data_IF_496178931841
#
_entry.id   IF_496178931841
#
_cell.length_a   1.000
_cell.length_b   1.000
_cell.length_c   1.000
_cell.angle_alpha   90.00
_cell.angle_beta   90.00
_cell.angle_gamma   90.00
#
_symmetry.space_group_name_H-M   'P 1'
#
loop_
_entity.id
_entity.type
_entity.pdbx_description
1 polymer ?
#
# COMPACT_ATOMS: atom_id res chain seq x y z
N UNK A 1 21.22 4.68 -12.51
CA UNK A 1 19.71 4.58 -12.18
C UNK A 1 19.16 4.31 -13.72
N UNK A 2 18.11 2.73 -13.42
CA UNK A 2 17.59 2.08 -14.47
C UNK A 2 16.50 3.15 -15.13
N UNK A 3 16.28 3.19 -16.70
CA UNK A 3 15.94 3.44 -17.64
C UNK A 3 14.52 4.10 -17.24
N UNK A 4 13.90 2.66 -16.82
CA UNK A 4 12.20 2.10 -16.20
C UNK A 4 12.55 3.40 -14.97
N UNK A 5 13.39 3.43 -14.17
CA UNK A 5 13.19 3.74 -12.89
C UNK A 5 13.28 5.54 -13.71
N UNK A 6 14.06 6.34 -14.47
CA UNK A 6 13.78 7.43 -14.58
C UNK A 6 12.62 7.52 -15.19
N UNK A 7 12.07 7.18 -16.23
CA UNK A 7 10.55 7.27 -16.67
C UNK A 7 9.51 7.47 -15.50
N UNK A 8 9.38 6.79 -14.34
CA UNK A 8 8.70 7.16 -13.26
C UNK A 8 9.22 8.35 -12.71
N UNK A 9 9.93 8.59 -12.59
CA UNK A 9 10.85 9.93 -11.99
C UNK A 9 9.71 11.30 -12.49
N UNK A 10 9.13 11.21 -14.07
CA UNK A 10 8.63 12.29 -14.73
C UNK A 10 7.41 12.22 -14.96
N UNK A 11 6.25 11.20 -14.09
CA UNK A 11 5.31 10.73 -13.96
C UNK A 11 4.65 12.04 -13.13
N UNK A 12 3.26 12.48 -13.70
CA UNK A 12 2.23 13.54 -13.58
C UNK A 12 3.45 14.79 -13.44
N UNK A 13 4.72 15.27 -13.87
CA UNK A 13 5.42 16.47 -14.32
C UNK A 13 5.48 16.45 -15.73
N UNK A 14 5.58 15.48 -16.26
CA UNK A 14 6.17 15.60 -18.05
C UNK A 14 4.53 15.14 -18.47
N UNK A 15 3.98 15.63 -20.00
CA UNK A 15 2.99 15.20 -20.52
C UNK A 15 3.10 13.72 -20.63
N UNK A 16 1.62 13.31 -20.36
CA UNK A 16 1.44 11.84 -20.26
C UNK A 16 1.76 10.91 -21.61
N UNK A 17 1.44 11.72 -22.89
CA UNK A 17 1.43 11.17 -24.25
C UNK A 17 3.25 10.98 -24.77
N UNK A 18 3.75 11.82 -24.22
CA UNK A 18 5.82 11.60 -24.16
C UNK A 18 5.51 10.69 -23.20
N UNK A 19 5.43 10.22 -22.08
CA UNK A 19 5.93 9.17 -21.27
C UNK A 19 5.54 8.13 -22.12
N UNK A 20 4.13 8.23 -22.11
CA UNK A 20 3.54 6.72 -23.31
C UNK A 20 4.34 6.47 -24.46
N UNK A 21 5.12 7.36 -25.27
CA UNK A 21 5.69 6.98 -26.42
C UNK A 21 7.73 6.48 -25.71
N UNK A 22 7.82 7.27 -24.72
CA UNK A 22 9.30 6.58 -24.02
C UNK A 22 9.19 5.01 -23.56
N UNK A 23 7.96 4.89 -22.99
CA UNK A 23 7.85 3.79 -22.61
C UNK A 23 7.61 2.40 -24.01
N UNK A 24 7.37 2.89 -24.81
CA UNK A 24 6.87 2.43 -25.82
C UNK A 24 8.16 1.78 -26.34
N UNK A 25 9.46 3.08 -26.72
CA UNK A 25 10.65 3.14 -26.82
C UNK A 25 11.47 2.13 -26.32
N UNK A 26 11.24 1.76 -24.82
CA UNK A 26 12.09 1.09 -23.96
C UNK A 26 11.39 0.14 -23.74
N UNK A 27 10.16 -0.57 -24.31
CA UNK A 27 9.76 -1.78 -24.69
C UNK A 27 10.43 -2.30 -25.82
N UNK A 28 10.61 -1.55 -26.48
CA UNK A 28 10.89 -1.98 -28.08
C UNK A 28 12.92 -1.85 -28.35
N UNK A 29 13.32 -1.72 -26.96
CA UNK A 29 14.76 -1.52 -27.01
C UNK A 29 15.27 -0.79 -27.91
N UNK A 30 14.55 0.27 -28.35
CA UNK A 30 15.24 1.73 -28.82
C UNK A 30 16.13 3.00 -28.49
N UNK A 31 17.15 2.56 -27.78
CA UNK A 31 17.83 3.40 -27.59
C UNK A 31 17.67 4.63 -27.78
N UNK A 32 18.12 4.66 -28.78
CA UNK A 32 18.54 5.74 -29.45
C UNK A 32 17.25 7.05 -29.40
N UNK A 33 16.22 6.62 -29.93
CA UNK A 33 14.83 7.44 -29.84
C UNK A 33 14.32 7.47 -27.89
N UNK A 34 14.94 6.57 -26.78
CA UNK A 34 14.41 6.31 -25.91
C UNK A 34 15.47 8.05 -25.32
N UNK A 35 16.66 7.92 -25.45
CA UNK A 35 17.21 8.56 -24.70
C UNK A 35 17.46 10.42 -25.36
N UNK A 36 16.84 10.28 -26.93
CA UNK A 36 16.32 11.67 -27.22
C UNK A 36 15.15 11.99 -26.61
N UNK A 37 13.90 10.95 -25.96
CA UNK A 37 12.98 11.33 -25.35
C UNK A 37 13.31 12.16 -23.82
N UNK A 38 14.16 11.10 -23.32
CA UNK A 38 14.48 11.40 -21.88
C UNK A 38 15.55 12.63 -21.83
N UNK A 39 15.96 13.43 -23.07
CA UNK A 39 16.68 14.51 -23.08
C UNK A 39 15.53 15.82 -22.99
N UNK A 40 14.38 15.36 -24.06
CA UNK A 40 13.57 15.94 -24.01
C UNK A 40 12.56 16.38 -22.98
N UNK A 41 12.34 15.35 -22.17
CA UNK A 41 11.27 15.45 -21.03
C UNK A 41 12.36 16.04 -19.71
N UNK A 42 13.58 15.79 -19.51
CA UNK A 42 14.59 16.84 -18.79
C UNK A 42 14.45 17.93 -19.24
N UNK A 43 14.56 18.94 -20.26
CA UNK A 43 14.56 19.81 -20.60
C UNK A 43 13.33 20.44 -20.49
N UNK A 44 12.03 19.57 -20.57
CA UNK A 44 10.54 20.64 -20.09
C UNK A 44 10.76 21.18 -18.84
N UNK A 45 9.85 22.48 -18.67
CA UNK A 45 9.63 22.34 -17.23
C UNK A 45 8.99 21.89 -16.55
N UNK A 46 9.34 21.11 -15.76
CA UNK A 46 8.59 20.68 -14.79
C UNK A 46 7.64 21.73 -13.76
N UNK A 47 6.38 21.70 -14.20
CA UNK A 47 5.79 22.53 -13.20
C UNK A 47 5.49 21.55 -12.06
N UNK A 48 5.44 22.29 -10.75
CA UNK A 48 5.27 20.95 -9.90
C UNK A 48 4.05 21.34 -9.22
N UNK A 49 3.42 20.70 -9.47
CA UNK A 49 1.96 19.95 -9.12
C UNK A 49 1.07 19.46 -8.70
N UNK A 50 0.34 19.71 -7.66
CA UNK A 50 0.11 18.47 -6.73
C UNK A 50 -1.05 17.95 -7.43
N UNK A 51 -1.26 16.69 -7.32
CA UNK A 51 -2.40 16.23 -7.81
C UNK A 51 -3.24 15.43 -6.69
N UNK A 52 -4.55 15.57 -7.03
CA UNK A 52 -5.48 15.15 -6.33
C UNK A 52 -5.54 13.73 -7.15
N UNK A 53 -5.52 12.37 -6.15
CA UNK A 53 -5.86 11.54 -6.47
C UNK A 53 -7.43 10.48 -5.95
N UNK A 54 -8.02 10.18 -6.26
CA UNK A 54 -9.47 9.65 -5.63
C UNK A 54 -9.79 8.49 -6.41
N UNK A 55 -10.09 7.31 -5.78
CA UNK A 55 -10.95 6.34 -5.72
C UNK A 55 -11.95 5.73 -6.63
N UNK A 56 -11.98 6.24 -7.90
CA UNK A 56 -13.45 5.61 -8.35
C UNK A 56 -13.16 4.17 -9.43
N UNK A 57 -14.01 3.49 -9.07
CA UNK A 57 -14.04 2.23 -9.61
C UNK A 57 -15.10 2.41 -10.55
N UNK A 58 -15.93 3.10 -10.70
CA UNK A 58 -16.96 2.72 -11.55
C UNK A 58 -16.72 3.21 -13.08
N UNK A 59 -17.24 2.83 -14.32
CA UNK A 59 -17.30 3.46 -15.40
C UNK A 59 -16.16 3.14 -16.52
N UNK A 60 -15.07 2.69 -16.14
CA UNK A 60 -13.95 1.97 -16.83
C UNK A 60 -13.90 0.12 -16.70
N UNK A 61 -14.77 -0.54 -16.38
CA UNK A 61 -14.25 -1.80 -16.07
C UNK A 61 -14.15 -2.47 -17.22
N UNK A 62 -14.45 -1.96 -18.70
CA UNK A 62 -14.31 -2.48 -19.98
C UNK A 62 -12.51 -2.70 -20.26
N UNK A 63 -12.35 -1.06 -19.78
CA UNK A 63 -10.57 -1.02 -19.87
C UNK A 63 -9.71 -1.58 -19.05
N UNK A 64 -10.68 -1.98 -17.80
CA UNK A 64 -9.62 -2.11 -16.21
C UNK A 64 -9.55 -3.66 -16.87
N UNK A 65 -10.35 -4.37 -17.61
CA UNK A 65 -10.45 -5.83 -17.97
C UNK A 65 -9.43 -5.97 -18.55
N UNK A 66 -9.59 -5.21 -19.50
CA UNK A 66 -8.42 -5.75 -20.75
C UNK A 66 -6.94 -5.43 -20.56
N UNK A 67 -6.70 -4.33 -19.33
CA UNK A 67 -5.18 -3.98 -19.14
C UNK A 67 -5.24 -5.36 -18.05
N UNK A 68 -6.06 -6.13 -17.23
CA UNK A 68 -5.36 -6.74 -16.31
C UNK A 68 -5.48 -8.21 -17.11
N UNK A 69 -6.30 -8.36 -17.90
CA UNK A 69 -5.95 -9.54 -18.90
C UNK A 69 -4.54 -9.54 -19.77
N UNK A 70 -4.37 -8.39 -20.18
CA UNK A 70 -2.53 -8.13 -20.81
C UNK A 70 -1.33 -8.56 -19.80
N UNK A 71 -1.86 -8.03 -18.60
CA UNK A 71 -0.70 -8.36 -17.58
C UNK A 71 -0.86 -9.33 -15.98
N UNK A 72 -2.09 -10.11 -16.12
CA UNK A 72 -1.95 -11.30 -15.23
C UNK A 72 -1.02 -12.37 -14.91
N UNK A 73 -0.46 -12.35 -15.82
CA UNK A 73 0.60 -13.20 -16.38
C UNK A 73 2.13 -12.58 -15.84
N UNK A 74 2.16 -11.76 -15.60
CA UNK A 74 3.67 -11.01 -15.65
C UNK A 74 3.78 -9.76 -14.37
N UNK A 75 2.33 -9.76 -14.32
CA UNK A 75 2.62 -8.86 -12.90
C UNK A 75 2.34 -9.52 -11.54
N UNK A 76 2.09 -8.92 -10.16
CA UNK A 76 1.58 -9.37 -9.39
C UNK A 76 0.41 -8.54 -8.69
N UNK A 77 0.14 -7.41 -9.37
CA UNK A 77 -0.66 -6.80 -8.53
C UNK A 77 -1.08 -5.34 -9.18
N UNK A 78 -2.45 -5.14 -9.77
CA UNK A 78 -2.20 -3.70 -10.47
C UNK A 78 -3.79 -3.10 -9.85
N UNK A 79 -3.92 -1.51 -9.26
CA UNK A 79 -4.66 -0.61 -9.43
C UNK A 79 -5.26 0.08 -10.38
N UNK A 80 -5.80 1.15 -9.94
CA UNK A 80 -6.55 2.06 -10.64
C UNK A 80 -6.38 3.47 -9.49
N UNK A 81 -6.32 4.26 -9.72
CA UNK A 81 -7.30 6.04 -9.38
C UNK A 81 -7.37 6.70 -10.22
N UNK A 82 -8.13 7.82 -10.39
CA UNK A 82 -8.50 9.17 -10.88
C UNK A 82 -7.57 10.21 -10.44
N UNK A 83 -6.65 11.01 -11.51
CA UNK A 83 -6.07 11.77 -11.13
C UNK A 83 -6.48 13.27 -11.77
N UNK A 84 -6.90 13.93 -10.72
CA UNK A 84 -7.41 15.34 -10.72
C UNK A 84 -9.23 14.93 -11.25
N UNK A 85 -9.57 13.98 -10.77
CA UNK A 85 -10.85 13.44 -10.99
C UNK A 85 -11.14 13.04 -12.30
N UNK A 86 -10.20 13.29 -13.63
CA UNK A 86 -10.85 13.20 -14.89
C UNK A 86 -9.42 11.94 -15.17
N UNK A 87 -8.40 11.93 -15.07
CA UNK A 87 -7.30 11.18 -15.59
C UNK A 87 -7.14 9.42 -15.11
N UNK A 88 -7.37 8.76 -15.70
CA UNK A 88 -7.87 7.44 -15.26
C UNK A 88 -6.13 7.47 -14.95
N UNK A 89 -5.53 6.63 -13.97
CA UNK A 89 -3.97 6.02 -13.62
C UNK A 89 -4.02 5.15 -13.42
N UNK A 90 -3.25 4.15 -13.52
CA UNK A 90 -2.93 2.26 -13.63
C UNK A 90 -1.61 2.63 -13.04
N UNK A 91 -1.76 1.52 -12.06
CA UNK A 91 -0.40 1.37 -11.03
C UNK A 91 -0.22 -0.17 -11.21
N UNK A 92 0.96 -0.68 -11.65
CA UNK A 92 0.92 -2.19 -11.51
C UNK A 92 2.71 -2.38 -10.71
N UNK A 93 2.31 -3.33 -9.86
CA UNK A 93 3.75 -4.14 -9.31
C UNK A 93 3.84 -4.85 -10.13
N UNK A 94 5.30 -5.62 -10.25
CA UNK A 94 6.23 -6.74 -10.87
C UNK A 94 7.37 -6.54 -10.39
N UNK A 95 7.99 -7.93 -10.45
CA UNK A 95 9.50 -7.79 -10.39
C UNK A 95 10.11 -7.98 -11.32
N UNK A 96 9.74 -7.95 -12.60
CA UNK A 96 10.50 -8.13 -13.86
C UNK A 96 9.61 -8.01 -14.93
N UNK A 97 10.30 -7.32 -15.85
CA UNK A 97 9.98 -7.14 -17.27
C UNK A 97 8.72 -5.58 -17.08
N UNK A 98 9.38 -4.65 -16.77
CA UNK A 98 8.79 -3.62 -16.28
C UNK A 98 8.32 -2.59 -17.75
N UNK A 99 9.32 -2.67 -18.27
CA UNK A 99 8.77 -1.64 -19.51
C UNK A 99 7.68 -2.76 -20.34
N UNK A 100 7.92 -3.97 -20.60
CA UNK A 100 7.80 -5.14 -21.57
C UNK A 100 5.94 -4.91 -20.94
N UNK A 101 5.45 -4.83 -19.73
CA UNK A 101 4.57 -4.84 -19.33
C UNK A 101 3.62 -3.41 -19.43
N UNK A 102 4.20 -2.55 -18.91
CA UNK A 102 4.31 -1.18 -19.50
C UNK A 102 3.63 -0.99 -20.71
N UNK A 103 4.15 -1.35 -21.98
CA UNK A 103 3.60 -1.37 -23.41
C UNK A 103 2.79 -2.29 -23.28
N UNK A 104 2.50 -3.66 -23.11
CA UNK A 104 1.27 -4.33 -23.17
C UNK A 104 -0.52 -4.01 -22.40
N UNK A 105 0.33 -3.28 -21.44
CA UNK A 105 -1.10 -2.50 -20.89
C UNK A 105 -1.45 -1.44 -21.55
N UNK A 106 -0.63 -0.23 -21.83
CA UNK A 106 -0.63 0.53 -22.78
C UNK A 106 -1.30 0.24 -23.87
N UNK A 107 -0.78 -1.04 -24.53
CA UNK A 107 -1.55 -0.90 -26.41
C UNK A 107 -2.83 -1.64 -25.34
N UNK A 108 -3.51 -2.34 -24.83
CA UNK A 108 -4.70 -3.21 -24.46
C UNK A 108 -5.56 -1.88 -23.53
N UNK A 109 -4.84 -0.97 -23.29
CA UNK A 109 -5.97 0.33 -22.79
C UNK A 109 -6.17 1.33 -24.15
N UNK A 110 -5.13 1.04 -25.39
CA UNK A 110 -5.67 2.07 -26.41
C UNK A 110 -7.04 0.98 -27.58
N UNK A 111 -6.55 -0.15 -27.40
CA UNK A 111 -7.73 -1.26 -27.91
C UNK A 111 -9.22 -0.95 -27.72
N UNK A 112 -8.79 0.01 -26.19
CA UNK A 112 -10.27 -0.14 -25.22
C UNK A 112 -10.74 1.02 -25.42
N UNK A 113 -10.12 1.79 -26.50
CA UNK A 113 -10.53 3.16 -26.85
C UNK A 113 -9.81 4.28 -25.36
N UNK A 114 -9.14 3.89 -24.83
CA UNK A 114 -8.40 5.24 -23.99
C UNK A 114 -6.98 5.69 -24.91
N UNK A 115 -7.33 7.05 -24.99
CA UNK A 115 -6.64 7.70 -26.05
C UNK A 115 -4.57 8.25 -25.49
N UNK A 116 -5.07 8.11 -23.86
CA UNK A 116 -3.55 8.56 -23.47
C UNK A 116 -3.83 7.65 -22.23
N UNK A 117 -3.15 6.32 -22.81
CA UNK A 117 -2.73 5.44 -21.54
C UNK A 117 -1.26 6.29 -19.88
N UNK A 118 -2.03 5.58 -19.20
CA UNK A 118 -1.12 6.01 -18.01
C UNK A 118 -1.20 4.79 -16.99
N UNK A 119 0.20 3.97 -17.50
CA UNK A 119 0.33 2.98 -16.98
C UNK A 119 2.16 3.17 -16.18
N UNK A 120 1.86 3.09 -15.20
CA UNK A 120 3.00 3.15 -13.72
C UNK A 120 3.72 1.67 -13.60
N UNK A 121 4.60 1.37 -14.00
CA UNK A 121 4.80 -0.41 -13.34
C UNK A 121 6.02 -0.41 -12.56
N UNK A 122 6.08 -0.51 -11.38
CA UNK A 122 6.72 -0.54 -10.10
C UNK A 122 7.59 -1.93 -9.69
N UNK A 123 8.43 -2.11 -9.38
CA UNK A 123 9.08 -3.35 -8.47
C UNK A 123 8.53 -2.86 -6.94
N UNK A 124 8.46 -3.87 -6.25
CA UNK A 124 7.69 -3.49 -4.94
C UNK A 124 8.96 -3.48 -3.70
N UNK A 125 9.99 -3.84 -3.86
CA UNK A 125 10.78 -3.50 -3.20
C UNK A 125 11.67 -1.98 -3.20
N UNK A 126 11.20 -1.68 -4.13
CA UNK A 126 12.22 -0.30 -4.67
C UNK A 126 11.19 1.32 -4.22
N UNK A 127 12.20 1.88 -3.51
CA UNK A 127 11.07 3.34 -3.08
C UNK A 127 10.39 4.26 -4.12
N UNK A 128 9.25 4.75 -4.10
CA UNK A 128 8.55 5.00 -4.54
C UNK A 128 8.68 6.81 -5.03
N UNK A 129 8.30 7.18 -6.41
CA UNK A 129 8.00 8.51 -5.87
C UNK A 129 6.72 9.04 -5.39
N UNK A 130 7.02 10.39 -4.43
CA UNK A 130 6.24 10.78 -3.68
C UNK A 130 4.34 10.55 -4.96
N UNK A 131 4.37 11.12 -5.99
CA UNK A 131 3.60 10.72 -7.27
C UNK A 131 3.05 9.34 -6.80
N UNK A 132 3.52 8.35 -7.02
CA UNK A 132 3.18 6.93 -7.08
C UNK A 132 2.58 6.61 -5.72
N UNK A 133 3.39 7.26 -4.55
CA UNK A 133 2.96 6.69 -3.16
C UNK A 133 1.46 7.44 -2.79
N UNK A 134 1.25 8.38 -3.05
CA UNK A 134 -0.19 8.95 -3.22
C UNK A 134 -1.15 8.66 -4.03
N UNK A 135 -0.72 8.48 -5.33
CA UNK A 135 -1.79 7.68 -6.17
C UNK A 135 -2.03 6.46 -5.79
N UNK A 136 -1.43 5.30 -5.36
CA UNK A 136 -1.33 3.81 -4.43
C UNK A 136 -2.43 4.28 -3.46
N UNK A 137 -1.89 5.31 -2.56
CA UNK A 137 -2.94 5.82 -1.65
C UNK A 137 -4.53 5.79 -1.48
N UNK A 138 -4.86 6.58 -3.00
CA UNK A 138 -5.99 6.73 -3.30
C UNK A 138 -6.33 5.70 -4.19
N UNK A 139 -5.95 4.71 -4.51
CA UNK A 139 -6.21 3.85 -5.62
C UNK A 139 -7.17 2.43 -4.83
N UNK A 140 -8.50 1.49 -6.22
CA UNK A 140 -8.89 0.65 -6.02
C UNK A 140 -7.93 -0.42 -6.44
N UNK A 141 -8.24 -1.29 -5.59
CA UNK A 141 -7.38 -2.70 -5.89
C UNK A 141 -7.93 -2.92 -7.12
N UNK A 142 -7.99 -3.54 -8.28
CA UNK A 142 -8.35 -3.85 -9.34
C UNK A 142 -8.17 -5.41 -9.21
N UNK A 143 -6.80 -6.15 -8.91
CA UNK A 143 -6.54 -7.36 -9.44
C UNK A 143 -5.36 -7.88 -8.71
N UNK A 144 -5.04 -8.90 -8.16
CA UNK A 144 -3.56 -9.48 -7.40
C UNK A 144 -3.47 -10.60 -8.08
N UNK A 145 -2.73 -10.98 -8.27
CA UNK A 145 -2.21 -12.96 -8.75
C UNK A 145 -2.12 -13.76 -7.36
N UNK A 146 -1.96 -13.28 -6.58
CA UNK A 146 -2.04 -14.15 -4.93
C UNK A 146 -3.24 -13.41 -4.40
N UNK A 147 -4.33 -14.87 -3.94
CA UNK A 147 -5.50 -14.05 -2.80
C UNK A 147 -5.24 -13.66 -2.05
N UNK A 148 -6.03 -12.56 -1.39
CA UNK A 148 -5.41 -11.96 -0.23
C UNK A 148 -5.73 -12.75 1.03
N UNK A 149 -4.42 -13.08 1.53
CA UNK A 149 -4.32 -13.79 3.20
C UNK A 149 -5.74 -12.62 4.12
N UNK A 150 -6.09 -12.79 4.90
CA UNK A 150 -6.75 -12.28 5.60
C UNK A 150 -6.23 -11.26 6.72
N UNK A 151 -6.49 -10.29 6.77
CA UNK A 151 -5.54 -9.03 7.66
C UNK A 151 -6.05 -9.74 8.73
N UNK A 152 -5.66 -9.42 10.19
CA UNK A 152 -6.12 -9.49 11.84
C UNK A 152 -6.04 -8.16 11.91
N UNK A 153 -6.98 -7.65 12.88
CA UNK A 153 -6.78 -6.74 13.70
C UNK A 153 -6.82 -7.21 15.44
N UNK A 154 -5.77 -6.56 15.95
CA UNK A 154 -5.46 -7.36 17.57
C UNK A 154 -6.28 -6.26 18.38
N UNK A 155 -7.35 -7.05 19.39
CA UNK A 155 -7.33 -6.34 20.14
C UNK A 155 -6.69 -5.07 21.15
N UNK A 156 -6.58 -3.92 21.40
CA UNK A 156 -5.36 -3.41 22.40
C UNK A 156 -6.06 -3.22 23.76
N UNK A 157 -7.55 -3.60 24.03
CA UNK A 157 -7.98 -3.36 25.92
C UNK A 157 -9.08 -4.43 25.44
N UNK A 158 -9.45 -4.65 26.50
CA UNK A 158 -10.56 -6.04 26.64
C UNK A 158 -11.83 -5.46 26.09
N UNK A 159 -12.29 -4.32 26.57
CA UNK A 159 -13.64 -3.55 25.64
C UNK A 159 -13.44 -2.06 25.64
N UNK A 160 -14.61 -1.74 25.23
CA UNK A 160 -14.65 -0.56 25.35
C UNK A 160 -16.49 0.02 25.28
N UNK A 161 -16.47 1.22 26.71
CA UNK A 161 -17.97 1.42 26.58
C UNK A 161 -17.73 3.14 26.55
N UNK A 162 -19.20 3.41 27.48
CA UNK A 162 -19.40 4.66 27.42
C UNK A 162 -18.20 5.39 28.00
N UNK A 163 -17.76 5.39 28.80
CA UNK A 163 -16.16 6.09 29.99
C UNK A 163 -15.08 5.37 29.13
N UNK A 164 -15.09 4.73 27.88
CA UNK A 164 -13.74 4.42 27.26
C UNK A 164 -13.20 2.95 27.13
N UNK A 165 -12.16 3.01 26.67
CA UNK A 165 -11.50 1.82 26.82
C UNK A 165 -11.03 0.97 28.14
N UNK A 166 -11.09 -0.35 28.69
CA UNK A 166 -10.90 -0.84 29.56
C UNK A 166 -10.34 -2.18 29.76
N UNK A 167 -9.44 -2.77 30.56
CA UNK A 167 -8.67 -3.64 31.17
C UNK A 167 -9.66 -4.09 32.13
N UNK A 168 -9.76 -5.87 31.71
CA UNK A 168 -10.41 -6.87 32.72
C UNK A 168 -9.55 -6.65 34.33
N UNK A 169 -10.01 -7.22 35.36
CA UNK A 169 -10.00 -7.03 36.37
C UNK A 169 -8.75 -8.21 36.64
N UNK A 170 -8.83 -9.06 36.02
CA UNK A 170 -8.31 -10.25 36.01
C UNK A 170 -7.35 -10.51 34.38
N UNK A 171 -6.92 -8.90 33.67
CA UNK A 171 -6.20 -9.12 32.67
C UNK A 171 -4.92 -10.05 32.91
N UNK A 172 -4.50 -11.11 31.57
CA UNK A 172 -3.07 -11.92 32.09
C UNK A 172 -2.12 -10.82 31.78
N UNK A 173 -1.24 -11.54 33.05
CA UNK A 173 0.35 -10.65 32.70
C UNK A 173 1.58 -11.53 32.21
N UNK A 174 2.46 -11.56 31.19
CA UNK A 174 3.44 -11.46 31.34
C UNK A 174 4.60 -11.24 32.01
N UNK A 175 4.52 -12.69 33.07
CA UNK A 175 5.53 -12.01 34.05
C UNK A 175 6.87 -12.66 33.28
N UNK A 176 6.54 -14.07 32.59
CA UNK A 176 8.22 -14.06 32.06
C UNK A 176 9.55 -13.01 31.89
N UNK A 177 9.90 -12.64 31.78
CA UNK A 177 11.12 -11.71 31.34
C UNK A 177 11.80 -11.86 29.71
N UNK A 178 11.75 -13.26 29.25
CA UNK A 178 12.24 -13.57 28.15
C UNK A 178 10.72 -13.69 27.06
N UNK A 179 9.64 -13.62 27.16
CA UNK A 179 8.40 -14.01 26.07
C UNK A 179 8.61 -12.37 26.32
N UNK A 180 8.46 -11.50 27.93
CA UNK A 180 7.93 -10.47 27.28
C UNK A 180 8.75 -9.58 26.25
N UNK A 181 10.37 -9.86 26.02
CA UNK A 181 10.90 -9.17 25.54
C UNK A 181 10.57 -9.42 23.94
N UNK A 182 10.57 -10.55 23.66
CA UNK A 182 10.00 -11.30 22.44
C UNK A 182 8.90 -10.57 21.72
N UNK A 183 8.05 -10.49 22.48
CA UNK A 183 6.81 -10.18 21.95
C UNK A 183 6.88 -8.18 22.03
N UNK A 184 7.70 -7.45 23.08
CA UNK A 184 8.22 -6.65 22.59
C UNK A 184 8.73 -6.06 21.63
N UNK A 185 10.13 -6.87 20.99
CA UNK A 185 10.59 -6.77 20.21
C UNK A 185 9.75 -6.90 18.76
N UNK A 186 8.75 -8.14 18.49
CA UNK A 186 7.71 -8.54 17.58
C UNK A 186 7.36 -6.70 17.09
N UNK A 187 6.61 -6.63 18.54
CA UNK A 187 5.59 -5.29 18.27
C UNK A 187 6.10 -4.20 17.93
N UNK A 188 7.47 -3.98 18.02
CA UNK A 188 8.47 -2.70 17.68
C UNK A 188 8.61 -2.59 16.05
N UNK A 189 8.82 -4.06 15.60
CA UNK A 189 9.31 -4.40 14.35
C UNK A 189 8.41 -4.19 13.56
N UNK A 190 6.79 -3.79 13.72
CA UNK A 190 5.52 -3.96 12.51
C UNK A 190 6.35 -2.30 12.07
N UNK A 191 5.79 -2.45 10.83
CA UNK A 191 5.84 -0.82 9.89
C UNK A 191 4.61 -0.10 10.41
N UNK A 192 4.82 1.22 10.47
CA UNK A 192 3.55 1.52 10.99
C UNK A 192 2.98 2.30 10.01
N UNK A 193 1.25 1.53 9.64
CA UNK A 193 0.80 1.46 8.72
C UNK A 193 -0.12 3.17 8.72
N UNK A 194 -0.64 3.32 9.74
CA UNK A 194 -1.02 4.65 10.11
C UNK A 194 -1.01 5.48 11.54
N UNK A 195 -0.16 6.24 11.25
CA UNK A 195 0.08 6.96 12.03
C UNK A 195 -0.91 8.12 12.90
N UNK A 196 -0.98 8.34 14.16
CA UNK A 196 -2.04 8.90 14.77
C UNK A 196 -1.51 10.65 15.59
N UNK A 197 -2.59 11.33 14.88
CA UNK A 197 -1.83 12.99 15.21
C UNK A 197 -2.27 13.16 17.04
N UNK A 198 -2.24 12.38 17.92
CA UNK A 198 -2.53 12.54 19.09
C UNK A 198 -2.21 11.25 19.94
N UNK A 199 -2.19 11.44 21.37
CA UNK A 199 -1.42 10.45 21.77
C UNK A 199 -2.46 10.01 23.15
N UNK A 200 -3.59 8.85 23.53
CA UNK A 200 -4.32 8.33 24.38
C UNK A 200 -3.53 9.31 25.85
N UNK A 201 -5.08 8.86 26.38
CA UNK A 201 -4.94 8.74 27.82
C UNK A 201 -4.54 7.39 28.28
N UNK A 202 -3.35 6.95 29.71
CA UNK A 202 -3.51 6.36 29.77
C UNK A 202 -4.38 5.56 31.09
N UNK A 203 -4.97 4.78 31.04
CA UNK A 203 -6.39 4.21 31.74
C UNK A 203 -5.68 3.21 32.92
N UNK A 204 -4.87 3.22 33.16
CA UNK A 204 -4.28 2.45 34.25
C UNK A 204 -3.66 4.10 35.40
N UNK A 205 -3.10 4.89 34.77
CA UNK A 205 -2.53 5.76 35.95
C UNK A 205 -3.33 7.18 35.74
N UNK A 206 -3.81 7.54 34.47
CA UNK A 206 -4.91 8.37 34.52
C UNK A 206 -3.95 9.25 33.94
N UNK A 207 -2.90 9.55 32.99
CA UNK A 207 -2.20 10.58 32.60
C UNK A 207 -2.33 10.48 30.81
N UNK A 208 -2.72 11.77 31.05
CA UNK A 208 -3.46 12.17 29.52
C UNK A 208 -2.01 12.39 28.62
N UNK A 209 -2.38 12.27 27.49
CA UNK A 209 -1.30 12.20 26.34
C UNK A 209 0.21 11.44 26.51
N UNK A 210 -0.06 10.14 27.03
CA UNK A 210 0.88 9.55 27.30
C UNK A 210 1.27 8.24 26.53
N UNK A 211 -0.20 7.43 25.76
CA UNK A 211 -0.04 6.51 24.99
C UNK A 211 -0.14 6.64 23.45
N UNK A 212 0.81 6.03 23.03
CA UNK A 212 0.91 6.37 21.65
C UNK A 212 -0.40 5.97 20.94
N UNK A 213 -1.22 6.22 19.75
CA UNK A 213 -2.13 5.67 19.27
C UNK A 213 -1.68 5.29 17.88
N UNK A 214 -0.59 5.11 17.30
CA UNK A 214 -0.04 4.60 15.88
C UNK A 214 -0.89 3.17 15.82
N UNK A 215 -1.01 3.04 14.40
CA UNK A 215 -0.94 1.06 14.17
C UNK A 215 -0.02 0.91 13.60
N UNK A 216 0.74 -0.03 13.42
CA UNK A 216 1.47 -1.23 13.32
C UNK A 216 1.18 -2.09 13.10
N UNK A 217 2.03 -2.55 11.90
CA UNK A 217 1.83 -4.35 11.08
C UNK A 217 2.28 -5.25 10.24
N UNK A 218 2.83 -6.04 10.49
CA UNK A 218 3.89 -7.28 9.33
C UNK A 218 2.82 -7.53 8.35
N UNK A 219 1.90 -6.86 7.92
CA UNK A 219 0.85 -7.58 6.79
C UNK A 219 0.17 -8.98 7.11
N UNK A 220 0.06 -9.12 8.40
CA UNK A 220 -1.20 -10.43 8.51
C UNK A 220 -1.67 -9.87 9.79
N UNK A 221 -1.32 -9.38 10.77
CA UNK A 221 -1.67 -8.47 12.11
C UNK A 221 -1.38 -7.04 11.82
N UNK A 222 -2.38 -6.47 12.01
CA UNK A 222 -2.92 -4.76 12.64
C UNK A 222 -2.82 -4.66 14.35
N UNK A 223 -1.75 -3.95 14.80
CA UNK A 223 -2.08 -4.00 16.72
C UNK A 223 -1.70 -2.27 16.42
N UNK A 224 -2.24 -2.00 17.76
CA UNK A 224 -1.64 -0.96 18.00
C UNK A 224 -0.45 -0.37 19.06
N UNK A 225 0.21 0.86 19.03
CA UNK A 225 1.21 1.01 19.42
C UNK A 225 1.10 0.80 21.20
N UNK A 226 -0.38 1.48 21.92
CA UNK A 226 -0.84 0.96 22.59
C UNK A 226 -0.90 -0.27 23.14
N UNK A 227 -1.02 -1.29 23.06
CA UNK A 227 -0.41 -2.79 23.32
C UNK A 227 0.64 -2.95 23.47
N UNK A 228 1.73 -2.31 22.89
CA UNK A 228 3.41 -2.56 23.18
C UNK A 228 3.82 -1.51 24.19
N UNK A 229 3.11 -0.19 24.85
CA UNK A 229 2.89 0.43 25.81
C UNK A 229 2.19 -0.53 26.74
N UNK A 230 1.35 -1.02 27.20
CA UNK A 230 0.33 -1.30 28.26
C UNK A 230 1.77 -2.70 28.46
N UNK A 231 1.74 -3.13 27.70
CA UNK A 231 2.68 -4.52 27.80
C UNK A 231 4.06 -4.24 28.22
N UNK A 232 4.73 -3.52 28.13
CA UNK A 232 5.80 -2.77 28.83
C UNK A 232 6.19 -2.36 30.05
N UNK A 233 5.10 -1.64 30.13
CA UNK A 233 4.62 -0.68 31.72
C UNK A 233 4.15 -1.43 32.51
N UNK A 234 3.11 -2.35 32.21
CA UNK A 234 2.11 -2.74 33.41
C UNK A 234 2.01 -4.95 33.16
N UNK A 235 2.84 -5.29 32.14
CA UNK A 235 3.10 -6.50 31.65
C UNK A 235 1.51 -6.64 31.24
N UNK A 236 0.12 -6.12 30.67
CA UNK A 236 -0.93 -6.38 30.37
C UNK A 236 -0.35 -6.99 28.90
N UNK A 237 -0.99 -8.29 28.85
CA UNK A 237 -0.81 -9.48 27.75
C UNK A 237 -1.28 -8.89 26.61
N UNK A 238 -0.83 -9.24 25.42
CA UNK A 238 -1.37 -8.79 24.12
C UNK A 238 -2.51 -9.44 24.06
N UNK A 239 -3.52 -9.42 23.07
CA UNK A 239 -4.29 -9.83 21.90
C UNK A 239 -3.69 -11.72 22.44
N UNK A 240 -4.42 -12.54 22.88
CA UNK A 240 -3.80 -13.78 22.66
C UNK A 240 -3.67 -14.33 21.39
N UNK A 241 -4.35 -14.00 20.37
CA UNK A 241 -3.43 -14.45 19.12
C UNK A 241 -2.66 -13.96 18.50
N UNK A 242 -2.94 -12.54 18.35
CA UNK A 242 -1.22 -11.86 18.03
C UNK A 242 -0.21 -12.47 18.87
N UNK A 243 -0.55 -12.03 20.21
CA UNK A 243 0.72 -12.76 20.90
C UNK A 243 1.55 -14.53 20.59
N UNK A 244 0.45 -15.36 19.93
CA UNK A 244 0.47 -16.68 19.44
C UNK A 244 1.79 -16.09 18.00
N UNK A 245 1.43 -15.57 17.31
CA UNK A 245 1.49 -14.97 16.02
C UNK A 245 3.24 -14.16 15.97
N UNK A 246 2.86 -13.56 17.17
CA UNK A 246 4.48 -12.65 17.59
C UNK A 246 5.12 -13.94 17.93
N UNK A 247 4.99 -15.01 19.02
CA UNK A 247 6.22 -16.06 19.35
C UNK A 247 6.52 -17.40 18.42
N UNK A 248 5.90 -17.08 17.00
CA UNK A 248 6.37 -18.18 15.93
C UNK A 248 6.47 -17.19 15.08
N UNK A 249 6.76 -16.05 14.87
CA UNK A 249 6.97 -15.62 13.78
C UNK A 249 8.06 -14.25 14.20
N UNK A 250 9.14 -13.74 13.40
CA UNK A 250 9.75 -12.50 13.60
C UNK A 250 9.29 -11.53 12.77
N UNK A 251 9.44 -10.66 13.61
CA UNK A 251 9.11 -9.16 12.59
C UNK A 251 9.69 -9.36 11.07
N UNK A 252 8.48 -9.35 9.82
CA UNK A 252 8.98 -8.83 8.81
C UNK A 252 9.55 -7.97 8.47
N UNK A 253 10.40 -7.85 7.28
CA UNK A 253 10.88 -6.91 6.26
C UNK A 253 9.61 -5.62 5.98
N UNK A 254 9.88 -4.58 5.36
CA UNK A 254 9.46 -3.71 4.63
C UNK A 254 8.19 -4.08 3.99
N UNK A 255 6.69 -3.41 4.06
CA UNK A 255 5.47 -3.85 3.59
C UNK A 255 5.73 -3.82 2.31
N UNK A 256 5.27 -4.90 1.57
CA UNK A 256 4.93 -4.45 0.11
C UNK A 256 3.99 -3.39 -0.28
N UNK A 257 3.71 -2.73 -1.67
CA UNK A 257 2.62 -1.98 -1.69
C UNK A 257 1.38 -2.76 -1.78
N UNK A 258 0.96 -3.87 -2.29
CA UNK A 258 0.01 -5.05 -2.13
C UNK A 258 -0.44 -5.28 -0.61
N UNK A 259 0.97 -5.54 0.17
CA UNK A 259 0.70 -6.22 1.58
C UNK A 259 0.00 -4.47 2.37
N UNK A 260 1.01 -3.48 1.91
CA UNK A 260 0.34 -2.49 2.78
C UNK A 260 -1.31 -1.45 2.17
N UNK A 261 -1.70 -2.22 1.11
CA UNK A 261 -3.23 -2.10 0.59
C UNK A 261 -3.88 -2.30 0.97
N UNK A 262 -3.65 -3.87 1.06
CA UNK A 262 -5.02 -5.24 2.09
C UNK A 262 -4.59 -4.57 3.31
N UNK A 263 -3.76 -4.38 4.39
CA UNK A 263 -3.69 -3.61 5.44
C UNK A 263 -4.38 -2.46 5.95
N UNK A 264 -4.44 -1.59 4.97
CA UNK A 264 -5.27 -0.15 4.87
C UNK A 264 -7.14 -0.81 4.65
N UNK A 265 -7.47 -1.56 3.61
CA UNK A 265 -8.49 -2.13 3.48
C UNK A 265 -9.41 -2.72 4.69
N UNK A 266 -8.27 -3.62 5.10
CA UNK A 266 -8.77 -4.11 6.33
C UNK A 266 -8.79 -3.19 7.67
N UNK A 267 -8.75 -2.22 8.12
CA UNK A 267 -8.34 -0.68 8.74
C UNK A 267 -10.31 -0.09 8.31
N UNK A 268 -10.39 0.07 7.26
CA UNK A 268 -11.89 1.26 6.47
C UNK A 268 -12.02 -0.65 5.90
N UNK A 269 -13.60 -1.04 6.51
CA UNK A 269 -14.17 -1.65 6.14
C UNK A 269 -15.17 -1.45 4.79
N UNK A 270 -15.72 -0.16 4.52
CA UNK A 270 -15.78 0.22 3.47
C UNK A 270 -15.24 -0.23 2.19
N UNK A 271 -14.08 -0.36 2.16
CA UNK A 271 -13.12 -0.61 1.16
C UNK A 271 -13.29 -2.48 0.49
N UNK A 272 -13.70 -3.12 1.47
CA UNK A 272 -13.91 -4.06 1.10
C UNK A 272 -15.21 -4.54 -0.13
N UNK A 273 -13.75 -4.72 -1.29
CA UNK A 273 -14.32 -5.47 -2.82
C UNK A 273 -15.28 -4.43 -3.05
N UNK A 274 -15.09 -3.60 -4.06
CA UNK A 274 -15.88 -3.53 -5.04
C UNK A 274 -15.61 -4.94 -5.98
N UNK A 275 -16.83 -5.10 -6.89
CA UNK A 275 -17.71 -6.64 -7.22
C UNK A 275 -16.81 -7.42 -7.31
N UNK A 276 -16.43 -8.21 -6.54
CA UNK A 276 -15.68 -9.23 -6.45
C UNK A 276 -16.71 -10.10 -7.09
N UNK A 277 -16.38 -10.02 -8.82
CA UNK A 277 -16.58 -10.83 -10.62
C UNK A 277 -16.45 -12.43 -9.85
N UNK A 278 -17.16 -13.24 -9.03
CA UNK A 278 -17.35 -14.80 -9.06
C UNK A 278 -17.35 -14.92 -10.30
N UNK A 279 -16.12 -15.86 -11.16
CA UNK A 279 -16.91 -17.26 -12.05
C UNK A 279 -16.87 -18.07 -11.48
N UNK A 280 -18.27 -18.14 -11.57
CA UNK A 280 -18.81 -20.14 -10.89
C UNK A 280 -20.44 -19.68 -11.43
#
# INVERSE_FOLDING_TARGET
MDQHQKLLGFAGTAPDGWLFVAREALADGDIGRLDELLTALAESPATPRRHLFIPEPRGHEAADRALVHAIRNTATACWATMRDGTDRVHLVQAETGHAAIAAAAQQALLKSGVDTPRVEVFEPGHPLPGYHEQALLASTLLWSAEPGTPVHVARAFDGAGEDGPWFASDHELVVDPKVRRRLLDFLAGGEVVLGADSRMTDIVSGSAGTVPADLRSDGTWVWSEATRYYLDRYQFAPDPELAGHALETQPGDRLSPLTRHRVRAALNPIDQEGPSWRAG
#
